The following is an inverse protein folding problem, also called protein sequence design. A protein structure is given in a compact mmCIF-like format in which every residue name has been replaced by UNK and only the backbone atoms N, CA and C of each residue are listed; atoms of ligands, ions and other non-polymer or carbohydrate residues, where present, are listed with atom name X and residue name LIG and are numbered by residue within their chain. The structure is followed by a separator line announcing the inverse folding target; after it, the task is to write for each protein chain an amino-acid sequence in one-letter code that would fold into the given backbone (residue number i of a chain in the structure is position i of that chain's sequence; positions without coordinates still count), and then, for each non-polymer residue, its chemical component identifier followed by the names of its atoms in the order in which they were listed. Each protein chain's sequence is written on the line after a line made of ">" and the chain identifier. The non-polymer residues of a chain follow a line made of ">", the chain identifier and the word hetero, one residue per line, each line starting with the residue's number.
data_IF_493193252459
#
_entry.id   IF_493193252459
#
_cell.length_a   1.000
_cell.length_b   1.000
_cell.length_c   1.000
_cell.angle_alpha   90.00
_cell.angle_beta   90.00
_cell.angle_gamma   90.00
#
_symmetry.space_group_name_H-M   'P 1'
#
loop_
_entity.id
_entity.type
_entity.pdbx_description
1 polymer ?
#
# COMPACT_ATOMS: atom_id res chain seq x y z
N UNK A 1 -9.28 -23.48 -24.59
CA UNK A 1 -8.32 -23.68 -25.89
C UNK A 1 -6.72 -23.00 -24.63
N UNK A 2 -5.65 -23.11 -25.24
CA UNK A 2 -4.61 -22.49 -24.18
C UNK A 2 -4.62 -21.21 -24.03
N UNK A 3 -5.11 -20.58 -24.98
CA UNK A 3 -4.79 -18.77 -25.01
C UNK A 3 -6.10 -18.45 -24.37
N UNK A 4 -7.01 -18.93 -24.06
CA UNK A 4 -7.86 -19.06 -22.83
C UNK A 4 -7.83 -19.53 -21.39
N UNK A 5 -6.92 -20.32 -21.53
CA UNK A 5 -6.80 -20.95 -20.29
C UNK A 5 -5.91 -19.98 -19.22
N UNK A 6 -4.80 -19.46 -20.58
CA UNK A 6 -3.98 -18.66 -20.09
C UNK A 6 -4.35 -16.98 -19.71
N UNK A 7 -5.00 -17.01 -19.94
CA UNK A 7 -5.71 -15.56 -20.15
C UNK A 7 -6.73 -15.56 -18.53
N UNK A 8 -7.06 -16.77 -18.17
CA UNK A 8 -8.09 -17.11 -16.89
C UNK A 8 -6.68 -17.31 -15.68
N UNK A 9 -6.12 -17.74 -16.33
CA UNK A 9 -4.82 -17.67 -15.20
C UNK A 9 -4.04 -15.98 -14.78
N UNK A 10 -3.97 -15.57 -16.17
CA UNK A 10 -3.48 -14.22 -15.53
C UNK A 10 -4.71 -13.47 -15.18
N UNK A 11 -5.56 -13.49 -15.33
CA UNK A 11 -7.05 -12.65 -14.34
C UNK A 11 -6.64 -13.08 -12.69
N UNK A 12 -6.62 -15.08 -12.69
CA UNK A 12 -6.50 -14.75 -11.25
C UNK A 12 -5.18 -13.85 -10.28
N UNK A 13 -3.92 -14.54 -11.40
CA UNK A 13 -2.84 -13.92 -10.47
C UNK A 13 -3.46 -12.24 -10.04
N UNK A 14 -3.91 -11.70 -11.30
CA UNK A 14 -4.41 -10.25 -11.25
C UNK A 14 -5.08 -9.96 -9.71
N UNK A 15 -6.17 -10.74 -9.52
CA UNK A 15 -6.84 -10.68 -8.64
C UNK A 15 -6.53 -10.78 -7.14
N UNK A 16 -5.49 -12.38 -7.10
CA UNK A 16 -4.57 -12.18 -5.97
C UNK A 16 -4.20 -10.86 -5.66
N UNK A 17 -3.06 -10.21 -6.65
CA UNK A 17 -2.40 -9.08 -6.31
C UNK A 17 -3.40 -7.93 -5.80
N UNK A 18 -4.54 -7.92 -6.53
CA UNK A 18 -5.56 -7.03 -5.94
C UNK A 18 -5.77 -7.03 -4.55
N UNK A 19 -6.07 -8.03 -3.73
CA UNK A 19 -6.30 -8.40 -2.34
C UNK A 19 -5.19 -8.31 -1.72
N UNK A 20 -4.24 -8.38 -2.08
CA UNK A 20 -2.95 -8.21 -1.15
C UNK A 20 -2.55 -6.75 -1.08
N UNK A 21 -2.90 -5.98 -2.19
CA UNK A 21 -2.36 -4.53 -2.14
C UNK A 21 -4.13 -4.10 -1.14
N UNK A 22 -5.19 -4.24 -1.24
CA UNK A 22 -5.89 -4.32 -0.54
C UNK A 22 -5.73 -4.27 0.97
N UNK A 23 -4.89 -5.50 1.39
CA UNK A 23 -4.27 -5.90 2.97
C UNK A 23 -3.58 -5.19 3.10
N UNK A 24 -2.28 -4.65 2.57
CA UNK A 24 -1.42 -3.81 2.68
C UNK A 24 -2.08 -2.15 3.00
N UNK A 25 -2.62 -1.85 2.12
CA UNK A 25 -3.82 -0.73 2.34
C UNK A 25 -4.58 -0.16 3.75
N UNK A 26 -5.15 -1.49 3.98
CA UNK A 26 -5.35 -1.51 5.15
C UNK A 26 -4.40 -1.76 6.52
N UNK A 27 -3.47 -2.03 6.10
CA UNK A 27 -2.22 -2.29 7.41
C UNK A 27 -2.14 -0.83 7.91
N UNK A 28 -1.75 0.02 6.40
CA UNK A 28 -1.20 1.58 6.80
C UNK A 28 -2.10 2.14 7.33
N UNK A 29 -3.55 1.98 7.07
CA UNK A 29 -4.30 2.85 7.95
C UNK A 29 -4.26 2.55 9.40
N UNK A 30 -4.39 1.28 10.15
CA UNK A 30 -4.08 0.55 10.99
C UNK A 30 -2.80 1.31 11.42
N UNK A 31 -1.76 1.51 11.17
CA UNK A 31 -0.25 2.02 11.60
C UNK A 31 -0.80 3.73 11.74
N UNK A 32 -1.65 4.15 10.98
CA UNK A 32 -1.93 5.68 11.15
C UNK A 32 -2.53 5.77 12.17
N UNK A 33 -3.62 5.17 12.38
CA UNK A 33 -4.47 4.89 13.67
C UNK A 33 -3.40 4.91 14.89
N UNK A 34 -2.94 3.80 15.05
CA UNK A 34 -2.16 3.92 16.08
C UNK A 34 -1.41 5.23 16.47
N UNK A 35 -0.77 5.28 15.66
CA UNK A 35 0.07 6.96 15.89
C UNK A 35 -0.83 7.89 16.30
N UNK A 36 -1.91 8.31 15.57
CA UNK A 36 -2.75 9.06 16.34
C UNK A 36 -3.35 8.63 18.01
N UNK A 37 -3.50 7.55 17.92
CA UNK A 37 -3.78 6.81 19.45
C UNK A 37 -2.68 7.47 20.53
N UNK A 38 -1.67 6.95 20.14
CA UNK A 38 -0.16 7.32 20.62
C UNK A 38 -0.24 8.63 21.05
N UNK A 39 -0.31 9.69 20.10
CA UNK A 39 -0.56 11.10 20.02
C UNK A 39 -1.15 11.77 20.93
N UNK A 40 -3.12 11.14 20.65
CA UNK A 40 -3.66 12.16 21.85
C UNK A 40 -3.49 11.34 23.12
N UNK A 41 -2.75 10.20 23.83
CA UNK A 41 -2.14 9.67 25.09
C UNK A 41 -1.34 10.46 25.43
N UNK A 42 -0.33 10.88 24.50
CA UNK A 42 0.55 12.17 24.97
C UNK A 42 -0.01 13.31 25.28
N UNK A 43 -0.71 13.92 24.51
CA UNK A 43 -1.59 14.99 24.53
C UNK A 43 -2.77 14.85 26.25
N UNK A 44 -3.18 14.06 26.64
CA UNK A 44 -3.62 13.99 28.11
C UNK A 44 -2.75 13.85 29.03
N UNK A 45 -1.66 12.97 28.64
CA UNK A 45 -0.69 13.42 29.91
C UNK A 45 0.14 15.08 29.68
N UNK A 46 0.13 15.45 28.97
CA UNK A 46 0.46 16.86 28.91
C UNK A 46 -0.36 18.32 29.58
N UNK A 47 -1.49 17.62 29.14
CA UNK A 47 -2.91 18.27 29.79
C UNK A 47 -2.63 18.12 31.45
N UNK A 48 -2.80 16.83 31.76
CA UNK A 48 -2.89 16.46 33.14
C UNK A 48 -1.87 16.42 33.82
N UNK A 49 -0.76 16.76 32.98
CA UNK A 49 0.57 16.98 34.52
C UNK A 49 0.64 18.54 34.29
N UNK A 50 -0.03 19.61 33.95
CA UNK A 50 -0.33 20.89 33.39
C UNK A 50 1.22 21.59 32.50
N UNK A 51 1.63 20.76 31.95
CA UNK A 51 2.72 20.56 30.78
C UNK A 51 2.18 21.76 29.42
N UNK A 52 0.60 21.62 29.26
CA UNK A 52 -0.18 22.21 28.33
C UNK A 52 -1.05 22.63 28.49
N UNK A 53 -1.44 24.08 28.26
CA UNK A 53 -2.42 24.97 28.68
C UNK A 53 -3.50 25.02 27.83
N UNK A 54 -3.42 24.64 26.83
CA UNK A 54 -4.56 24.35 25.74
C UNK A 54 -4.56 23.26 24.50
N UNK A 55 -5.76 22.63 24.25
CA UNK A 55 -5.71 21.64 23.52
C UNK A 55 -4.74 21.93 22.20
N UNK A 56 -4.87 22.98 21.72
CA UNK A 56 -4.14 23.29 20.58
C UNK A 56 -2.60 23.29 20.94
N UNK A 57 -2.06 23.70 22.05
CA UNK A 57 -0.73 23.50 22.65
C UNK A 57 -0.19 22.50 23.03
N UNK A 58 -1.13 20.98 23.34
CA UNK A 58 -0.81 20.24 23.89
C UNK A 58 -0.82 19.09 22.50
N UNK A 59 -1.98 19.35 21.27
CA UNK A 59 -1.48 18.57 20.10
C UNK A 59 -0.23 18.81 19.64
N UNK A 60 0.37 20.18 19.46
CA UNK A 60 1.44 20.50 18.82
C UNK A 60 2.79 19.73 19.37
N UNK A 61 2.71 19.90 20.77
CA UNK A 61 3.65 19.37 21.73
C UNK A 61 3.67 17.67 21.86
N UNK A 62 2.54 17.02 21.47
CA UNK A 62 2.41 15.98 21.63
C UNK A 62 3.53 15.34 20.33
N UNK A 63 3.67 16.26 19.11
CA UNK A 63 3.45 15.43 17.73
C UNK A 63 5.87 15.72 17.79
N UNK A 64 5.89 16.89 18.70
CA UNK A 64 7.26 16.60 19.33
C UNK A 64 8.01 15.98 20.34
N UNK A 65 6.47 15.22 20.80
CA UNK A 65 7.29 14.63 22.15
C UNK A 65 8.16 13.66 21.71
N UNK A 66 9.76 13.11 22.66
CA UNK A 66 10.20 12.07 22.19
C UNK A 66 9.88 10.88 22.41
N UNK A 67 8.39 10.56 22.63
CA UNK A 67 7.78 9.43 23.00
C UNK A 67 6.91 9.07 21.40
N UNK A 68 6.43 10.05 20.63
CA UNK A 68 5.83 9.97 19.75
C UNK A 68 6.85 9.62 18.41
N UNK A 69 8.18 10.19 18.67
CA UNK A 69 9.41 10.41 17.67
C UNK A 69 9.86 8.74 17.66
N UNK A 70 9.75 8.73 19.04
CA UNK A 70 9.94 7.07 18.94
C UNK A 70 9.23 6.12 18.20
N UNK A 71 7.87 6.45 18.63
CA UNK A 71 6.80 5.45 17.73
C UNK A 71 6.62 5.95 16.11
N UNK A 72 7.52 6.70 15.86
CA UNK A 72 7.04 7.70 14.19
C UNK A 72 8.14 6.88 13.80
N UNK A 73 9.23 6.89 14.37
CA UNK A 73 10.57 5.73 13.72
C UNK A 73 9.89 4.56 13.98
N UNK A 74 9.38 3.67 14.51
CA UNK A 74 8.86 2.25 14.59
C UNK A 74 7.93 1.99 13.57
N UNK A 75 7.38 2.97 13.58
CA UNK A 75 5.99 3.01 12.13
C UNK A 75 6.40 3.22 11.27
N UNK A 76 7.45 4.64 10.69
CA UNK A 76 7.56 4.67 10.06
C UNK A 76 8.45 3.82 8.90
N UNK A 77 9.20 2.67 9.47
CA UNK A 77 9.97 1.69 9.22
C UNK A 77 8.90 0.41 8.16
N UNK A 78 8.11 0.05 9.05
CA UNK A 78 6.85 -0.44 8.95
C UNK A 78 6.07 0.14 7.23
N UNK A 79 6.05 1.54 7.98
CA UNK A 79 5.44 2.04 6.53
C UNK A 79 6.22 1.89 5.14
N UNK A 80 7.21 1.96 5.33
CA UNK A 80 8.20 1.72 4.15
C UNK A 80 8.30 0.61 3.38
N UNK A 81 8.44 -0.41 4.42
CA UNK A 81 8.30 -2.06 3.98
C UNK A 81 7.03 -2.19 3.23
N UNK A 82 5.60 -1.86 4.08
CA UNK A 82 4.48 -1.66 3.09
C UNK A 82 4.55 -0.93 1.92
N UNK A 83 4.84 0.52 2.08
CA UNK A 83 5.01 1.19 0.59
C UNK A 83 6.36 0.18 -0.23
N UNK A 84 6.83 -0.11 -0.40
CA UNK A 84 8.33 -1.28 -0.87
C UNK A 84 7.45 -1.93 -1.52
N UNK A 85 6.59 -3.16 -0.83
CA UNK A 85 5.88 -4.53 -0.97
C UNK A 85 4.69 -4.15 -1.85
N UNK A 86 4.04 -2.55 -1.82
CA UNK A 86 2.80 -2.40 -2.32
C UNK A 86 3.71 -1.54 -3.92
N UNK A 87 4.83 -1.43 -3.73
CA UNK A 87 4.80 -0.91 -4.89
C UNK A 87 5.91 -2.19 -6.05
N UNK A 88 6.58 -3.36 -5.42
CA UNK A 88 6.67 -4.61 -6.27
C UNK A 88 5.41 -5.39 -6.29
N UNK A 89 4.32 -5.66 -5.79
CA UNK A 89 2.74 -5.95 -6.01
C UNK A 89 2.54 -5.05 -7.45
N UNK A 90 2.37 -3.92 -7.24
CA UNK A 90 2.04 -2.44 -8.56
C UNK A 90 2.79 -2.94 -9.66
N UNK A 91 4.65 -3.29 -9.44
CA UNK A 91 4.97 -4.20 -10.83
C UNK A 91 4.55 -5.19 -11.15
N UNK A 92 4.34 -6.19 -10.43
CA UNK A 92 4.38 -7.26 -11.28
C UNK A 92 3.00 -7.40 -11.50
N UNK A 93 1.64 -6.84 -11.14
CA UNK A 93 0.46 -6.21 -11.44
C UNK A 93 0.75 -5.46 -13.48
N UNK A 94 1.53 -4.52 -13.22
CA UNK A 94 1.82 -4.21 -14.45
C UNK A 94 2.92 -4.67 -15.53
N UNK A 95 3.27 -5.99 -15.37
CA UNK A 95 3.66 -6.89 -15.58
C UNK A 95 3.05 -8.01 -16.37
N UNK A 96 1.68 -8.47 -15.23
CA UNK A 96 1.12 -9.30 -15.69
C UNK A 96 -0.29 -8.45 -16.62
N UNK A 97 -0.22 -7.58 -16.62
CA UNK A 97 -1.21 -6.80 -17.35
C UNK A 97 -0.67 -6.81 -18.85
N UNK A 98 1.26 -6.01 -18.92
CA UNK A 98 1.68 -6.60 -20.57
C UNK A 98 1.52 -7.84 -20.53
N UNK A 99 1.54 -8.78 -20.24
CA UNK A 99 1.50 -10.17 -20.60
C UNK A 99 0.29 -10.50 -21.18
N UNK A 100 -0.74 -10.01 -20.69
CA UNK A 100 -2.22 -10.19 -20.94
C UNK A 100 -2.13 -9.33 -22.58
N UNK A 101 -1.75 -8.19 -22.24
CA UNK A 101 -1.72 -7.54 -23.81
C UNK A 101 -0.64 -8.31 -25.11
N UNK A 102 0.26 -8.30 -24.85
CA UNK A 102 1.11 -9.19 -25.31
C UNK A 102 0.55 -10.45 -26.20
N UNK A 103 0.13 -11.20 -25.10
CA UNK A 103 -0.66 -12.44 -25.34
C UNK A 103 -2.60 -12.16 -26.77
N UNK A 104 -2.92 -11.02 -26.14
CA UNK A 104 -3.74 -10.67 -26.92
C UNK A 104 -3.30 -10.16 -28.71
N UNK A 105 -1.69 -9.05 -28.53
CA UNK A 105 -1.24 -8.99 -29.53
C UNK A 105 -0.91 -9.70 -30.46
N UNK A 106 -0.32 -10.54 -30.09
CA UNK A 106 0.22 -11.77 -30.56
C UNK A 106 -0.57 -12.80 -31.31
N UNK A 107 -1.70 -13.39 -30.34
CA UNK A 107 -2.85 -13.14 -31.34
C UNK A 107 -3.03 -12.91 -32.79
N UNK A 108 -3.61 -11.54 -32.53
CA UNK A 108 -3.93 -10.80 -33.44
C UNK A 108 -2.86 -10.52 -34.90
N UNK A 109 -1.46 -10.24 -34.18
CA UNK A 109 -0.22 -10.46 -35.45
C UNK A 109 -0.31 -11.94 -36.04
N UNK A 110 -0.72 -12.92 -35.38
CA UNK A 110 -0.75 -14.16 -36.05
C UNK A 110 -1.58 -14.43 -36.91
N UNK A 111 -2.58 -14.18 -36.82
CA UNK A 111 -3.98 -13.17 -37.85
C UNK A 111 -3.33 -12.69 -38.73
N UNK A 112 -2.98 -11.82 -38.68
CA UNK A 112 -2.42 -10.38 -40.08
C UNK A 112 -1.17 -11.00 -40.32
N UNK A 113 -0.21 -11.83 -40.14
CA UNK A 113 0.33 -12.39 -40.70
C UNK A 113 -0.18 -13.69 -41.77
N UNK A 114 -1.00 -14.29 -41.37
CA UNK A 114 -1.96 -15.13 -41.95
C UNK A 114 -2.29 -14.42 -43.38
N UNK A 115 -2.88 -13.47 -42.61
CA UNK A 115 -3.66 -12.79 -43.95
C UNK A 115 -2.82 -12.00 -44.99
N UNK A 116 -1.25 -11.96 -44.75
CA UNK A 116 -0.45 -11.19 -45.55
C UNK A 116 0.63 -12.02 -46.15
N UNK A 117 0.52 -13.23 -45.48
CA UNK A 117 1.81 -14.42 -46.18
C UNK A 117 0.89 -15.13 -47.44
#
# INVERSE_FOLDING_TARGET
>A
NEYDRLKKEIGTVQDQLGDVEGQLRAAGEVIKKELDMIADRIKEDLLDRELAKSNAEAERKAKVDPRYEVALGDYKEMLEVIFTTRNKYSTVDSVHDDLRQSVSTGRNSIIKEGYNS
#
